data_IF_677063841822
#
_entry.id   IF_677063841822
#
_cell.length_a   1.000
_cell.length_b   1.000
_cell.length_c   1.000
_cell.angle_alpha   90.00
_cell.angle_beta   90.00
_cell.angle_gamma   90.00
#
_symmetry.space_group_name_H-M   'P 1'
#
loop_
_entity.id
_entity.type
_entity.pdbx_description
1 polymer ?
#
# COMPACT_ATOMS: atom_id res chain seq x y z
N UNK A 1 0.97 16.25 21.84
CA UNK A 1 0.05 16.24 20.42
C UNK A 1 0.24 15.32 19.49
N UNK A 2 -0.93 14.88 19.36
CA UNK A 2 -0.52 13.45 17.61
C UNK A 2 -0.53 13.96 16.59
N UNK A 3 0.15 13.86 15.80
CA UNK A 3 0.59 14.67 14.61
C UNK A 3 -0.11 14.12 13.55
N UNK A 4 -1.57 14.11 12.90
CA UNK A 4 -2.13 13.02 11.97
C UNK A 4 -1.49 13.74 10.46
N UNK A 5 -0.21 13.08 10.21
CA UNK A 5 0.36 13.05 9.23
C UNK A 5 0.52 11.86 8.09
N UNK A 6 0.37 11.49 7.41
CA UNK A 6 0.72 10.56 6.46
C UNK A 6 0.53 9.10 6.87
N UNK A 7 1.84 9.11 7.66
CA UNK A 7 2.41 7.98 8.40
C UNK A 7 1.76 7.78 9.48
N UNK A 8 0.94 9.03 10.02
CA UNK A 8 -0.06 8.67 11.28
C UNK A 8 -1.22 7.29 10.48
N UNK A 9 -1.58 7.85 9.66
CA UNK A 9 -2.57 7.05 8.96
C UNK A 9 -2.32 5.41 8.60
N UNK A 10 -1.12 6.11 7.88
CA UNK A 10 -0.33 4.40 7.66
C UNK A 10 -0.46 3.37 8.48
N UNK A 11 0.20 3.96 9.43
CA UNK A 11 0.19 2.94 10.86
C UNK A 11 -0.91 2.42 11.29
N UNK A 12 -1.91 3.40 11.02
CA UNK A 12 -3.38 3.01 11.24
C UNK A 12 -4.33 1.98 10.89
N UNK A 13 -3.77 1.96 9.04
CA UNK A 13 -4.20 1.08 7.95
C UNK A 13 -3.43 -0.27 8.35
N UNK A 14 -2.20 -0.34 8.58
CA UNK A 14 -1.32 -1.50 8.96
C UNK A 14 -1.67 -2.55 10.55
N UNK A 15 -2.24 -1.63 11.42
CA UNK A 15 -3.13 -2.10 12.64
C UNK A 15 -4.32 -2.93 12.20
N UNK A 16 -5.00 -2.28 11.20
CA UNK A 16 -6.32 -3.02 10.44
C UNK A 16 -5.79 -3.54 9.98
N UNK A 17 -5.24 -3.90 8.89
CA UNK A 17 -4.43 -5.08 8.65
C UNK A 17 -4.08 -6.45 9.22
N UNK A 18 -3.38 -5.72 10.46
CA UNK A 18 -2.66 -6.94 11.29
C UNK A 18 -3.71 -7.53 12.21
N UNK A 19 -5.14 -7.06 12.33
CA UNK A 19 -6.49 -7.33 13.12
C UNK A 19 -7.43 -7.90 12.07
N UNK A 20 -6.73 -8.10 10.99
CA UNK A 20 -8.01 -8.95 9.85
C UNK A 20 -7.60 -10.03 8.64
N UNK A 21 -6.45 -10.00 8.55
CA UNK A 21 -5.89 -10.42 7.59
C UNK A 21 -5.86 -12.51 8.02
N UNK A 22 -6.22 -12.49 9.25
CA UNK A 22 -6.63 -14.04 9.41
C UNK A 22 -8.22 -14.32 9.76
N UNK A 23 -9.11 -13.45 9.05
CA UNK A 23 -10.42 -13.54 9.34
C UNK A 23 -10.98 -13.71 8.03
N UNK A 24 -11.98 -14.94 8.40
CA UNK A 24 -12.59 -15.66 7.13
C UNK A 24 -13.70 -14.52 6.43
N UNK A 25 -14.04 -13.85 4.96
CA UNK A 25 -14.53 -12.82 4.58
C UNK A 25 -14.33 -11.61 5.03
N UNK A 26 -13.07 -10.97 5.61
CA UNK A 26 -12.54 -9.99 5.46
C UNK A 26 -11.28 -9.77 4.68
N UNK A 27 -11.05 -10.77 3.94
CA UNK A 27 -10.05 -10.46 2.56
C UNK A 27 -10.02 -9.06 1.78
N UNK A 28 -10.86 -8.86 1.09
CA UNK A 28 -11.01 -7.85 0.78
C UNK A 28 -10.95 -6.53 1.16
N UNK A 29 -11.76 -6.60 2.44
CA UNK A 29 -11.14 -5.31 3.05
C UNK A 29 -10.13 -4.60 3.70
N UNK A 30 -8.95 -6.55 4.01
CA UNK A 30 -7.83 -6.26 4.10
C UNK A 30 -6.66 -5.69 2.84
N UNK A 31 -7.11 -6.11 1.97
CA UNK A 31 -6.64 -5.51 0.51
C UNK A 31 -6.53 -4.75 0.62
N UNK A 32 -7.91 -3.65 1.13
CA UNK A 32 -8.25 -2.16 0.61
C UNK A 32 -7.09 -1.43 1.36
N UNK A 33 -7.04 -1.95 2.99
CA UNK A 33 -6.45 -1.38 3.79
C UNK A 33 -4.83 -1.47 3.47
N UNK A 34 -4.30 -2.57 2.89
CA UNK A 34 -2.83 -2.85 2.13
C UNK A 34 -2.37 -1.61 1.17
N UNK A 35 -3.68 -1.05 -0.07
CA UNK A 35 -3.47 -0.64 -0.79
C UNK A 35 -3.49 1.41 0.02
N UNK A 36 -3.79 1.13 0.75
CA UNK A 36 -4.38 2.35 1.84
C UNK A 36 -2.58 3.22 2.73
N UNK A 37 -2.51 1.95 3.36
CA UNK A 37 -1.05 2.01 3.68
C UNK A 37 0.07 1.90 2.99
N UNK A 38 0.04 1.41 1.89
CA UNK A 38 1.17 1.72 0.91
C UNK A 38 0.97 3.32 0.37
N UNK A 39 -0.08 3.79 0.11
CA UNK A 39 -0.45 4.94 -0.49
C UNK A 39 0.49 5.83 0.37
N UNK A 40 -0.58 6.26 1.71
CA UNK A 40 0.06 6.88 3.01
C UNK A 40 1.85 7.21 2.84
N UNK A 41 2.36 5.74 3.03
CA UNK A 41 3.70 5.98 3.10
C UNK A 41 4.23 6.19 2.32
N UNK A 42 3.87 6.20 1.13
CA UNK A 42 4.21 6.68 -0.20
C UNK A 42 4.35 8.37 -0.25
N UNK A 43 2.76 8.65 -0.02
CA UNK A 43 2.95 10.21 0.46
C UNK A 43 3.80 10.71 0.93
N UNK A 44 3.54 10.50 2.25
CA UNK A 44 4.23 10.31 3.31
C UNK A 44 5.90 10.81 3.17
N UNK A 45 6.71 9.79 2.39
CA UNK A 45 8.28 9.74 2.08
C UNK A 45 8.40 10.87 1.15
N UNK A 46 7.39 10.80 0.20
CA UNK A 46 7.77 12.11 -1.04
C UNK A 46 7.31 13.58 -0.49
N UNK A 47 6.61 13.74 0.22
CA UNK A 47 6.25 15.06 1.21
C UNK A 47 7.66 15.35 2.13
N UNK A 48 8.18 14.37 2.77
CA UNK A 48 9.16 14.47 3.99
C UNK A 48 10.84 14.49 2.76
N UNK A 49 11.05 13.64 2.26
CA UNK A 49 12.37 13.69 1.19
C UNK A 49 12.25 14.80 0.14
N UNK A 50 10.94 15.53 -0.56
CA UNK A 50 10.88 15.65 -1.48
C UNK A 50 10.54 17.36 -1.37
N UNK A 51 9.49 17.34 -0.54
CA UNK A 51 8.92 18.81 0.05
C UNK A 51 7.64 18.89 -0.54
N UNK A 52 7.35 17.52 -1.52
CA UNK A 52 6.19 17.93 -2.40
C UNK A 52 4.96 17.05 -1.59
N UNK A 53 3.97 17.68 -1.26
CA UNK A 53 2.78 16.99 -1.59
C UNK A 53 2.01 16.57 -2.32
N UNK A 54 1.83 15.32 -2.39
CA UNK A 54 1.04 14.32 -3.71
C UNK A 54 -0.49 14.24 -3.57
N UNK A 55 -0.75 14.17 -4.24
CA UNK A 55 -2.32 14.44 -4.70
C UNK A 55 -2.61 13.01 -5.45
N UNK A 56 -1.69 12.62 -6.13
CA UNK A 56 -2.02 11.13 -7.13
C UNK A 56 -2.46 10.53 -6.07
N UNK A 57 -3.02 9.22 -6.48
CA UNK A 57 -3.77 8.04 -5.96
C UNK A 57 -3.28 7.24 -6.56
N UNK A 58 -2.93 6.80 -7.38
CA UNK A 58 -2.02 5.79 -8.88
C UNK A 58 -0.94 5.26 -8.00
N UNK A 59 -0.84 4.04 -7.31
CA UNK A 59 0.34 3.75 -6.28
C UNK A 59 1.40 3.42 -7.62
N UNK A 60 1.17 2.91 -8.96
CA UNK A 60 2.52 2.99 -9.86
C UNK A 60 3.15 4.20 -9.98
N UNK A 61 2.23 5.24 -10.01
CA UNK A 61 2.67 6.87 -10.33
C UNK A 61 3.88 6.99 -8.95
N UNK A 62 2.96 6.66 -7.83
CA UNK A 62 3.67 7.56 -6.51
C UNK A 62 5.09 6.69 -6.12
N UNK A 63 5.05 5.18 -6.13
CA UNK A 63 6.51 4.23 -6.18
C UNK A 63 7.35 4.93 -7.57
N UNK A 64 7.10 5.33 -8.76
CA UNK A 64 7.48 5.50 -9.59
C UNK A 64 8.91 6.85 -9.44
N UNK A 65 7.91 8.02 -8.18
CA UNK A 65 8.60 9.27 -7.94
C UNK A 65 10.01 8.91 -6.78
N UNK A 66 9.70 7.61 -6.76
CA UNK A 66 10.69 6.91 -5.15
C UNK A 66 11.90 6.64 -6.21
N UNK A 67 11.36 5.52 -7.35
CA UNK A 67 12.35 4.33 -7.58
C UNK A 67 13.38 5.28 -8.72
N UNK A 68 12.84 5.96 -9.60
CA UNK A 68 13.58 6.93 -10.66
C UNK A 68 14.38 7.90 -10.01
N UNK A 69 14.21 7.91 -8.93
CA UNK A 69 14.71 9.57 -7.90
C UNK A 69 16.25 8.53 -7.30
N UNK A 70 16.03 7.83 -6.13
CA UNK A 70 16.68 7.75 -4.72
C UNK A 70 17.04 6.06 -4.83
N UNK A 71 15.72 5.41 -4.92
CA UNK A 71 15.57 4.01 -4.59
C UNK A 71 15.11 2.80 -5.59
N UNK A 72 15.87 2.62 -6.14
CA UNK A 72 15.59 1.91 -7.82
C UNK A 72 14.88 0.26 -7.28
N UNK A 73 15.84 0.04 -6.66
CA UNK A 73 14.64 -1.42 -5.64
C UNK A 73 13.23 -1.39 -5.45
N UNK A 74 12.70 -0.49 -5.29
CA UNK A 74 11.40 -0.44 -5.33
C UNK A 74 10.96 -0.58 -6.69
N UNK A 75 11.41 -0.71 -7.39
CA UNK A 75 11.05 -0.73 -8.98
C UNK A 75 10.51 -1.96 -9.28
N UNK A 76 10.91 -3.41 -8.18
CA UNK A 76 10.42 -4.36 -8.63
C UNK A 76 8.97 -4.97 -7.65
N UNK A 77 8.70 -3.70 -7.26
CA UNK A 77 6.98 -3.88 -6.30
C UNK A 77 6.42 -3.53 -7.20
N UNK A 78 6.73 -2.59 -9.07
CA UNK A 78 5.36 -2.18 -9.86
C UNK A 78 4.47 -2.84 -9.96
N UNK A 79 4.52 -4.33 -10.01
CA UNK A 79 3.08 -4.72 -10.54
C UNK A 79 2.46 -4.85 -9.44
N UNK A 80 3.02 -5.22 -7.80
CA UNK A 80 1.75 -4.98 -6.78
C UNK A 80 1.08 -4.03 -6.80
N UNK A 81 1.86 -2.94 -6.84
CA UNK A 81 1.28 -1.61 -7.02
C UNK A 81 0.24 -1.54 -7.92
N UNK A 82 0.47 -2.21 -8.79
CA UNK A 82 -1.15 -1.86 -10.10
C UNK A 82 -2.60 -2.57 -9.91
N UNK A 83 -1.59 -4.24 -9.06
CA UNK A 83 -2.98 -5.07 -9.06
C UNK A 83 -3.49 -4.83 -7.22
N UNK A 84 -2.71 -3.94 -6.62
CA UNK A 84 -3.33 -3.21 -5.24
C UNK A 84 -4.18 -1.97 -5.58
N UNK A 85 -3.67 -1.65 -6.50
CA UNK A 85 -4.64 -0.40 -7.18
C UNK A 85 -6.32 -0.48 -7.99
N UNK A 86 -5.86 -1.87 -8.58
CA UNK A 86 -7.19 -2.34 -9.03
C UNK A 86 -8.27 -3.13 -8.07
N UNK A 87 -7.63 -3.87 -7.50
CA UNK A 87 -8.42 -4.21 -5.80
C UNK A 87 -9.13 -3.07 -5.25
N UNK A 88 -8.48 -1.82 -5.11
CA UNK A 88 -9.37 -0.74 -4.54
C UNK A 88 -10.77 -0.17 -5.21
N UNK A 89 -10.63 -0.65 -6.41
CA UNK A 89 -11.89 -0.39 -7.27
C UNK A 89 -12.79 -1.94 -7.73
N UNK A 90 -12.14 -2.65 -7.94
CA UNK A 90 -13.31 -4.58 -8.18
C UNK A 90 -13.57 -5.04 -6.93
N UNK A 91 -12.44 -4.57 -5.96
CA UNK A 91 -13.18 -5.49 -4.95
C UNK A 91 -14.70 -5.38 -4.08
N UNK A 92 -14.66 -3.91 -4.28
CA UNK A 92 -15.82 -2.93 -2.86
C UNK A 92 -17.00 -3.01 -3.86
N UNK A 93 -17.37 -2.90 -5.16
CA UNK A 93 -18.81 -3.12 -5.97
C UNK A 93 -18.82 -4.22 -6.87
N UNK A 94 -20.01 -4.96 -6.67
CA UNK A 94 -20.43 -6.14 -7.68
C UNK A 94 -20.13 -5.78 -9.23
N UNK A 95 -19.18 -6.28 -9.47
CA UNK A 95 -18.50 -5.92 -10.80
C UNK A 95 -18.54 -7.12 -10.84
N UNK A 96 -18.60 -7.51 -12.53
CA UNK A 96 -18.79 -8.52 -13.48
C UNK A 96 -17.67 -9.42 -13.75
N UNK A 97 -16.13 -8.25 -13.17
CA UNK A 97 -14.80 -8.28 -13.28
C UNK A 97 -14.60 -8.94 -11.69
N UNK A 98 -15.60 -9.09 -11.07
CA UNK A 98 -15.10 -9.57 -9.43
C UNK A 98 -14.27 -11.04 -9.88
N UNK A 99 -13.13 -11.08 -9.51
CA UNK A 99 -12.38 -12.15 -9.92
C UNK A 99 -12.02 -12.87 -8.08
N UNK A 100 -12.59 -13.68 -8.05
CA UNK A 100 -12.37 -14.37 -6.32
C UNK A 100 -10.92 -14.98 -6.09
N UNK A 101 -10.40 -14.58 -5.01
CA UNK A 101 -9.05 -14.94 -4.61
C UNK A 101 -8.87 -16.28 -3.99
N UNK A 102 -8.53 -17.19 -4.45
CA UNK A 102 -7.99 -18.54 -3.12
C UNK A 102 -7.61 -17.76 -2.18
N UNK A 103 -7.37 -18.57 -0.91
CA UNK A 103 -6.43 -18.65 0.46
C UNK A 103 -4.95 -18.08 -0.19
N UNK A 104 -4.37 -18.90 -0.71
CA UNK A 104 -3.10 -19.02 -1.40
C UNK A 104 -2.77 -17.54 -2.15
N UNK A 105 -3.54 -17.50 -2.69
CA UNK A 105 -3.38 -16.03 -4.05
C UNK A 105 -3.36 -14.95 -2.68
N UNK A 106 -4.05 -14.71 -1.57
CA UNK A 106 -4.50 -13.98 -0.31
C UNK A 106 -3.72 -13.62 -0.07
N UNK A 107 -2.80 -14.73 0.34
CA UNK A 107 -1.64 -14.67 1.37
C UNK A 107 -0.16 -14.68 0.61
N UNK A 108 -0.10 -14.74 -0.78
CA UNK A 108 0.95 -14.11 -1.58
C UNK A 108 0.73 -12.67 -1.62
N UNK A 109 0.10 -11.86 -2.06
CA UNK A 109 -0.31 -10.52 -2.09
C UNK A 109 0.11 -9.76 -0.51
N UNK A 110 -0.20 -10.73 0.32
CA UNK A 110 -0.01 -10.24 1.70
C UNK A 110 1.59 -10.10 2.05
N UNK A 111 2.35 -11.09 1.52
CA UNK A 111 3.71 -11.19 1.81
C UNK A 111 4.44 -10.04 0.65
N UNK A 112 3.58 -10.15 -0.59
CA UNK A 112 4.40 -9.23 -0.91
C UNK A 112 4.05 -7.64 -0.52
N UNK A 113 3.06 -7.41 -0.19
CA UNK A 113 3.12 -6.48 0.69
C UNK A 113 3.67 -5.77 1.98
N UNK A 114 3.81 -6.79 3.10
CA UNK A 114 4.58 -6.93 4.03
C UNK A 114 6.32 -6.73 3.53
N UNK A 115 6.23 -7.27 2.22
CA UNK A 115 7.86 -6.92 1.86
C UNK A 115 8.06 -5.09 1.24
N UNK A 116 6.83 -4.43 0.71
CA UNK A 116 7.16 -3.70 0.05
C UNK A 116 7.06 -2.35 1.31
N UNK A 117 6.35 -2.85 2.28
CA UNK A 117 5.93 -1.97 3.57
C UNK A 117 7.10 -1.79 4.27
N UNK A 118 8.21 -2.70 4.43
CA UNK A 118 9.45 -3.14 5.15
C UNK A 118 10.24 -2.17 4.67
N UNK A 119 10.56 -2.24 3.36
CA UNK A 119 11.27 -1.16 2.85
C UNK A 119 10.98 0.20 2.83
N UNK A 120 9.58 0.62 2.57
CA UNK A 120 8.81 1.72 3.05
C UNK A 120 9.13 2.52 4.24
N UNK A 121 9.28 1.39 5.41
CA UNK A 121 9.92 1.69 6.81
C UNK A 121 10.85 2.19 7.29
N UNK A 122 12.26 1.54 6.16
CA UNK A 122 13.39 1.58 6.49
C UNK A 122 13.39 3.19 5.93
N UNK A 123 12.89 3.18 5.04
CA UNK A 123 13.20 4.51 4.28
C UNK A 123 12.52 5.92 4.92
N UNK A 124 11.57 5.39 5.54
CA UNK A 124 10.47 6.41 6.42
C UNK A 124 11.70 6.60 7.66
N UNK A 125 12.17 6.06 8.21
CA UNK A 125 13.12 5.94 9.75
C UNK A 125 14.31 6.54 9.11
N UNK A 126 14.65 6.82 7.88
CA UNK A 126 16.02 7.58 7.34
C UNK A 126 15.57 9.05 7.04
N UNK A 127 14.42 9.32 7.21
CA UNK A 127 13.85 10.88 6.82
C UNK A 127 13.28 11.56 7.93
#
# INVERSE_FOLDING_TARGET
MVKRDMFYFADIDEKFIVATKNTEGLEDGTLVHCQQCIEKNLKGIIEKRYGVVSKEHNLVKLLEILYLSDYSELKKYKSLCRDLKDFYFSRRYASDDYEILSREEFEEYLEQFYGLLNELKKIKDSI
#
